data_IF_677220174780
#
_entry.id   IF_677220174780
#
_cell.length_a   1.000
_cell.length_b   1.000
_cell.length_c   1.000
_cell.angle_alpha   90.00
_cell.angle_beta   90.00
_cell.angle_gamma   90.00
#
_symmetry.space_group_name_H-M   'P 1'
#
loop_
_entity.id
_entity.type
_entity.pdbx_description
1 polymer ?
#
# COMPACT_ATOMS: atom_id res chain seq x y z
N UNK A 1 7.00 40.95 3.01
CA UNK A 1 6.72 40.38 2.26
C UNK A 1 6.61 38.78 1.61
N UNK A 2 6.14 38.10 1.95
CA UNK A 2 7.26 36.50 1.30
C UNK A 2 7.24 36.53 -0.08
N UNK A 3 8.34 36.65 -0.44
CA UNK A 3 9.42 36.44 -1.95
C UNK A 3 7.95 35.13 -2.05
N UNK A 4 7.26 35.31 -3.02
CA UNK A 4 6.79 33.88 -3.76
C UNK A 4 7.65 33.44 -4.56
N UNK A 5 8.43 31.92 -4.14
CA UNK A 5 9.46 30.99 -5.27
C UNK A 5 8.27 31.06 -6.39
N UNK A 6 9.47 31.67 -7.02
CA UNK A 6 8.55 31.36 -8.80
C UNK A 6 9.60 30.25 -9.34
N UNK A 7 10.32 29.92 -8.83
CA UNK A 7 11.08 28.43 -9.50
C UNK A 7 10.15 27.08 -9.03
N UNK A 8 10.33 26.19 -9.68
CA UNK A 8 10.28 25.12 -9.62
C UNK A 8 11.10 23.92 -8.47
N UNK A 9 10.95 23.72 -7.71
CA UNK A 9 11.61 22.39 -6.92
C UNK A 9 11.90 21.28 -7.51
N UNK A 10 13.42 20.81 -7.64
CA UNK A 10 13.19 19.73 -8.16
C UNK A 10 13.76 18.50 -7.24
N UNK A 11 13.33 17.76 -7.02
CA UNK A 11 13.39 16.66 -6.25
C UNK A 11 13.86 15.18 -6.78
N UNK A 12 14.92 14.83 -6.32
CA UNK A 12 15.54 13.28 -6.74
C UNK A 12 14.40 12.37 -6.40
N UNK A 13 13.65 11.66 -7.66
CA UNK A 13 12.99 10.61 -7.01
C UNK A 13 12.84 8.92 -8.16
N UNK A 14 12.45 7.86 -7.67
CA UNK A 14 12.84 7.00 -9.04
C UNK A 14 11.30 6.88 -8.88
N UNK A 15 10.87 6.23 -9.85
CA UNK A 15 9.59 5.65 -10.37
C UNK A 15 9.30 4.54 -10.32
N UNK A 16 9.28 3.11 -9.81
CA UNK A 16 9.08 2.12 -9.71
C UNK A 16 8.23 1.18 -9.30
N UNK A 17 8.21 0.07 -10.16
CA UNK A 17 7.05 -0.72 -9.96
C UNK A 17 7.42 -2.11 -9.06
N UNK A 18 6.44 -2.46 -8.14
CA UNK A 18 6.48 -3.28 -7.51
C UNK A 18 5.27 -4.28 -7.35
N UNK A 19 5.54 -5.91 -7.81
CA UNK A 19 4.27 -6.51 -8.19
C UNK A 19 3.60 -6.16 -9.06
N UNK A 20 1.84 -5.58 -9.11
CA UNK A 20 0.84 -5.23 -9.86
C UNK A 20 0.56 -3.20 -9.35
N UNK A 21 1.56 -3.20 -8.70
CA UNK A 21 1.59 -1.79 -8.34
C UNK A 21 2.91 -0.76 -8.61
N UNK A 22 2.77 0.25 -9.04
CA UNK A 22 4.32 1.78 -9.22
C UNK A 22 3.59 2.89 -8.56
N UNK A 23 4.96 3.23 -8.05
CA UNK A 23 4.82 4.80 -7.44
C UNK A 23 6.18 5.34 -7.15
N UNK A 24 6.10 6.47 -6.65
CA UNK A 24 7.32 7.33 -6.80
C UNK A 24 7.74 6.78 -5.39
N UNK A 25 9.53 7.18 -5.76
CA UNK A 25 10.10 6.87 -4.53
C UNK A 25 10.69 7.69 -4.09
N UNK A 26 10.84 8.21 -2.36
CA UNK A 26 12.03 9.24 -2.33
C UNK A 26 12.79 8.79 -0.96
N UNK A 27 13.80 9.63 -0.98
CA UNK A 27 14.91 9.44 -0.26
C UNK A 27 14.27 10.41 0.92
N UNK A 28 14.13 9.87 2.20
CA UNK A 28 13.64 11.16 3.14
C UNK A 28 14.49 12.37 3.44
N UNK A 29 15.85 12.08 3.14
CA UNK A 29 17.30 13.30 3.17
C UNK A 29 16.75 14.36 1.67
N UNK A 30 16.53 13.41 0.64
CA UNK A 30 16.20 14.55 -0.65
C UNK A 30 15.09 15.14 -0.33
N UNK A 31 14.32 14.96 0.21
CA UNK A 31 13.23 15.96 0.53
C UNK A 31 13.60 17.12 1.22
N UNK A 32 12.04 18.40 0.77
CA UNK A 32 12.61 19.59 1.52
C UNK A 32 12.34 19.37 3.26
N UNK A 33 12.93 20.36 3.78
CA UNK A 33 13.22 19.99 5.17
C UNK A 33 11.77 19.47 6.02
N UNK A 34 10.76 20.93 5.19
CA UNK A 34 9.30 20.68 6.17
C UNK A 34 8.83 19.26 5.75
N UNK A 35 9.05 18.73 4.37
CA UNK A 35 8.42 17.66 3.96
C UNK A 35 8.87 16.38 4.90
N UNK A 36 9.79 16.34 5.35
CA UNK A 36 11.03 15.53 5.92
C UNK A 36 9.88 14.31 7.33
N UNK A 37 8.65 15.81 7.57
CA UNK A 37 8.78 15.12 9.12
C UNK A 37 7.07 15.01 8.13
N UNK A 38 5.87 14.38 9.57
CA UNK A 38 4.80 14.19 8.91
C UNK A 38 3.86 14.83 9.19
N UNK A 39 3.28 15.35 8.26
CA UNK A 39 1.99 16.67 8.24
C UNK A 39 1.62 17.38 7.35
N UNK A 40 0.95 18.56 7.16
CA UNK A 40 0.59 19.22 5.86
C UNK A 40 1.21 19.54 4.69
N UNK A 41 2.67 19.97 5.29
CA UNK A 41 4.01 20.00 3.87
C UNK A 41 4.31 18.86 3.19
N UNK A 42 4.13 17.53 4.05
CA UNK A 42 4.77 16.33 3.47
C UNK A 42 3.31 15.85 2.42
N UNK A 43 1.97 16.18 3.02
CA UNK A 43 1.23 15.73 2.47
C UNK A 43 0.78 16.23 0.80
N UNK A 44 1.01 18.18 1.09
CA UNK A 44 1.03 18.93 -0.07
C UNK A 44 1.69 18.67 -1.21
N UNK A 45 2.88 18.04 -0.84
CA UNK A 45 4.18 18.09 -1.64
C UNK A 45 3.96 16.93 -2.57
N UNK A 46 3.36 15.50 -1.98
CA UNK A 46 3.11 14.28 -2.25
C UNK A 46 2.08 14.54 -3.08
N UNK A 47 0.86 15.12 -2.71
CA UNK A 47 -0.10 15.78 -3.67
C UNK A 47 -0.06 16.04 -4.86
N UNK A 48 1.05 17.12 -4.89
CA UNK A 48 1.43 17.77 -6.30
C UNK A 48 2.19 17.17 -6.82
N UNK A 49 3.14 16.05 -6.42
CA UNK A 49 3.78 15.42 -7.07
C UNK A 49 3.36 14.15 -7.95
N UNK A 50 1.93 13.84 -7.27
CA UNK A 50 0.81 12.83 -8.12
C UNK A 50 -0.16 13.20 -8.66
N UNK A 51 -0.44 14.27 -8.83
CA UNK A 51 -1.16 15.88 -9.57
C UNK A 51 -2.59 15.33 -8.84
N UNK A 52 -2.81 15.37 -7.15
CA UNK A 52 -3.99 15.44 -6.45
C UNK A 52 -4.47 16.28 -5.89
N UNK A 53 -5.43 16.93 -6.05
CA UNK A 53 -6.71 16.50 -6.34
C UNK A 53 -7.16 16.59 -7.48
N UNK A 54 -7.36 15.57 -8.76
CA UNK A 54 -7.33 15.97 -9.95
C UNK A 54 -8.80 15.64 -9.88
N UNK A 55 -9.93 16.56 -10.23
CA UNK A 55 -11.52 16.55 -10.57
C UNK A 55 -11.87 15.93 -11.79
N UNK A 56 -10.70 15.89 -13.17
CA UNK A 56 -11.29 15.11 -13.93
C UNK A 56 -10.68 13.47 -13.96
N UNK A 57 -9.96 13.08 -12.68
CA UNK A 57 -9.37 11.82 -12.81
C UNK A 57 -8.43 11.08 -13.08
N UNK A 58 -7.65 11.86 -13.95
CA UNK A 58 -6.62 12.08 -14.71
C UNK A 58 -4.78 11.71 -14.19
N UNK A 59 -4.80 12.89 -13.36
CA UNK A 59 -3.64 12.97 -12.66
C UNK A 59 -2.35 13.66 -13.76
N UNK A 60 -2.99 14.23 -15.00
CA UNK A 60 -1.95 14.87 -15.84
C UNK A 60 -0.80 15.49 -15.13
N UNK A 61 -1.37 16.53 -14.58
CA UNK A 61 -0.25 17.19 -13.68
C UNK A 61 0.65 16.90 -12.72
N UNK A 62 0.90 15.28 -12.56
CA UNK A 62 1.84 14.44 -11.87
C UNK A 62 1.76 12.99 -12.24
N UNK A 63 2.73 12.31 -11.56
CA UNK A 63 2.85 10.95 -11.65
C UNK A 63 1.98 9.73 -11.48
N UNK A 64 0.80 10.07 -10.40
CA UNK A 64 -0.33 9.37 -10.21
C UNK A 64 -0.53 7.87 -11.41
N UNK A 65 -1.06 8.68 -12.06
CA UNK A 65 -1.70 7.94 -13.29
C UNK A 65 -3.02 7.08 -13.22
N UNK A 66 -3.60 7.59 -12.67
CA UNK A 66 -4.91 7.71 -12.13
C UNK A 66 -5.80 6.49 -11.43
N UNK A 67 -5.36 5.94 -10.99
CA UNK A 67 -5.45 4.45 -10.09
C UNK A 67 -5.00 4.12 -8.65
N UNK A 68 -5.43 3.12 -8.84
CA UNK A 68 -5.49 3.27 -6.95
C UNK A 68 -4.26 2.05 -6.80
N UNK A 69 -3.53 1.31 -8.10
CA UNK A 69 -2.59 0.99 -7.87
C UNK A 69 -1.28 1.85 -8.33
N UNK A 70 -1.89 3.03 -8.87
CA UNK A 70 -0.22 3.69 -9.42
C UNK A 70 -0.30 5.10 -8.48
N UNK A 71 -1.43 5.52 -8.30
CA UNK A 71 -1.33 6.49 -7.66
C UNK A 71 -0.47 6.54 -5.94
N UNK A 72 0.67 6.35 -5.86
CA UNK A 72 1.22 5.89 -4.59
C UNK A 72 2.68 6.29 -4.37
N UNK A 73 2.52 6.35 -3.18
CA UNK A 73 4.33 7.11 -2.94
C UNK A 73 4.91 6.56 -1.71
N UNK A 74 6.41 6.83 -1.88
CA UNK A 74 7.19 5.58 -1.06
C UNK A 74 8.18 6.99 -0.42
N UNK A 75 8.77 6.68 0.74
CA UNK A 75 9.93 7.47 1.72
C UNK A 75 10.49 6.45 2.16
N UNK A 76 11.85 6.58 1.71
CA UNK A 76 12.73 5.27 2.30
C UNK A 76 13.89 6.24 2.87
N UNK A 77 14.67 5.81 3.91
CA UNK A 77 15.39 6.19 4.70
C UNK A 77 16.59 5.00 5.35
N UNK A 78 17.22 5.28 5.62
CA UNK A 78 18.30 4.31 6.31
C UNK A 78 17.65 4.03 7.87
N UNK A 79 17.77 2.40 8.02
CA UNK A 79 16.80 2.20 9.23
C UNK A 79 18.07 2.63 10.42
N UNK A 80 17.55 2.93 11.75
CA UNK A 80 18.00 3.16 12.89
C UNK A 80 17.14 1.89 13.87
N UNK A 81 17.14 1.22 13.42
CA UNK A 81 16.45 -0.43 14.38
C UNK A 81 17.37 -1.21 14.24
N UNK A 82 17.93 -1.90 15.46
CA UNK A 82 18.85 -3.05 15.48
C UNK A 82 18.15 -3.91 14.29
N UNK A 83 19.16 -4.61 13.27
CA UNK A 83 18.64 -6.24 12.91
C UNK A 83 17.79 -5.36 11.73
N UNK A 84 17.52 -3.99 11.24
CA UNK A 84 16.83 -3.35 10.35
C UNK A 84 17.71 -2.39 9.14
N UNK A 85 17.59 -2.82 7.49
CA UNK A 85 18.30 -1.87 6.80
C UNK A 85 18.00 -0.57 6.25
N UNK A 86 16.61 -0.70 6.29
CA UNK A 86 15.65 0.53 5.59
C UNK A 86 13.91 0.90 6.33
N UNK A 87 13.94 1.55 6.55
CA UNK A 87 12.56 2.25 7.38
C UNK A 87 11.70 2.58 5.75
N UNK A 88 10.59 2.30 5.71
CA UNK A 88 9.79 2.28 4.43
C UNK A 88 8.29 2.54 5.13
N UNK A 89 7.88 3.82 4.48
CA UNK A 89 6.77 4.59 4.92
C UNK A 89 6.21 4.84 3.29
N UNK A 90 4.66 4.13 3.32
CA UNK A 90 3.89 4.38 1.97
C UNK A 90 3.23 4.98 2.32
N UNK A 91 2.26 6.04 0.97
CA UNK A 91 1.27 6.63 1.14
C UNK A 91 0.39 6.45 0.04
N UNK A 92 -0.92 6.11 0.22
CA UNK A 92 -1.86 5.82 -1.24
C UNK A 92 -1.76 7.35 -0.58
N UNK A 93 -2.35 7.86 -2.15
CA UNK A 93 -2.66 9.80 -2.66
C UNK A 93 -3.92 9.50 -3.44
N UNK A 94 -4.77 9.54 -2.79
CA UNK A 94 -6.63 10.14 -3.28
C UNK A 94 -5.92 11.06 -4.93
N UNK A 95 -7.40 10.60 -5.82
CA UNK A 95 -6.63 10.95 -6.83
C UNK A 95 -8.23 12.09 -7.25
N UNK A 96 -8.89 12.12 -6.56
CA UNK A 96 -10.18 13.43 -6.42
C UNK A 96 -9.98 14.35 -5.43
N UNK A 97 -9.17 14.10 -4.49
CA UNK A 97 -9.31 14.85 -2.93
C UNK A 97 -7.72 14.97 -2.30
N UNK A 98 -7.77 15.82 -1.70
CA UNK A 98 -6.58 16.32 -0.96
C UNK A 98 -5.91 15.22 0.18
N UNK A 99 -6.02 13.96 -0.38
CA UNK A 99 -5.91 13.71 0.71
C UNK A 99 -4.94 12.58 0.67
N UNK A 100 -3.71 11.96 1.69
CA UNK A 100 -2.70 10.87 1.44
C UNK A 100 -3.04 9.95 2.84
N UNK A 101 -4.18 8.44 2.42
CA UNK A 101 -3.78 7.91 3.22
C UNK A 101 -2.28 6.59 3.74
N UNK A 102 -1.92 7.34 5.07
CA UNK A 102 -1.04 6.68 5.87
C UNK A 102 -1.08 5.48 6.79
N UNK A 103 -2.91 4.69 6.65
CA UNK A 103 -2.90 3.81 7.64
C UNK A 103 -2.74 2.22 7.21
N UNK A 104 -1.91 1.77 6.70
CA UNK A 104 -1.77 1.09 6.32
C UNK A 104 -0.32 0.54 5.32
N UNK A 105 0.24 -0.73 4.81
CA UNK A 105 0.88 -1.19 3.35
C UNK A 105 0.22 -1.75 2.82
N UNK A 106 1.73 -1.47 1.36
CA UNK A 106 1.39 -1.80 0.48
C UNK A 106 1.96 -3.13 -0.23
N UNK A 107 1.28 -4.11 -0.46
CA UNK A 107 2.27 -5.58 -0.37
C UNK A 107 2.78 -5.64 -1.96
N UNK A 108 2.30 -5.26 -2.49
CA UNK A 108 2.85 -5.04 -3.96
C UNK A 108 4.67 -3.99 -3.63
N UNK A 109 3.61 -3.07 -3.54
CA UNK A 109 5.31 -2.00 -3.36
C UNK A 109 6.11 -2.94 -2.69
N UNK A 110 6.19 -3.13 -1.64
CA UNK A 110 6.91 -3.69 -0.95
C UNK A 110 8.26 -4.51 -1.28
N UNK A 111 7.75 -4.95 -2.72
CA UNK A 111 8.40 -5.84 -3.15
C UNK A 111 10.17 -4.86 -4.16
N UNK A 112 9.65 -3.53 -4.48
CA UNK A 112 10.51 -2.46 -5.08
C UNK A 112 11.41 -2.22 -3.69
N UNK A 113 10.99 -1.98 -2.65
CA UNK A 113 11.70 -1.41 -1.56
C UNK A 113 13.47 -1.65 -1.61
N UNK A 114 13.51 -3.27 -1.51
CA UNK A 114 15.00 -3.84 -1.30
C UNK A 114 15.76 -3.36 -2.49
N UNK A 115 15.08 -3.76 -3.91
CA UNK A 115 15.89 -2.85 -4.96
C UNK A 115 16.24 -1.53 -5.01
N UNK A 116 15.33 -0.97 -4.54
CA UNK A 116 15.76 0.65 -4.55
C UNK A 116 16.85 0.65 -3.30
N UNK A 117 16.56 0.27 -2.05
CA UNK A 117 17.71 0.52 -0.96
C UNK A 117 18.84 0.31 -1.49
N UNK A 118 18.89 -0.75 -1.96
CA UNK A 118 20.25 -1.54 -2.81
C UNK A 118 21.20 -0.07 -3.52
N UNK A 119 20.20 0.23 -4.89
CA UNK A 119 20.67 1.62 -5.55
C UNK A 119 20.71 2.65 -4.98
N UNK A 120 20.64 2.61 -3.39
CA UNK A 120 20.37 3.76 -3.09
C UNK A 120 21.10 3.78 -2.04
N UNK A 121 22.10 2.79 -1.97
CA UNK A 121 23.50 2.72 -1.03
C UNK A 121 22.72 2.30 0.70
N UNK A 122 21.74 2.30 0.70
CA UNK A 122 21.00 2.44 1.98
C UNK A 122 20.92 0.61 2.71
N UNK A 123 21.70 -0.04 1.82
CA UNK A 123 21.80 -1.66 2.49
C UNK A 123 23.23 -1.79 2.46
N UNK A 124 24.07 -2.25 3.43
CA UNK A 124 25.63 -2.21 3.59
C UNK A 124 26.09 -2.96 2.57
N UNK A 125 27.12 -2.29 1.76
CA UNK A 125 27.88 -2.66 0.27
C UNK A 125 28.52 -3.74 0.76
N UNK A 126 28.67 -4.24 1.91
CA UNK A 126 29.65 -5.59 2.45
C UNK A 126 29.05 -6.76 2.50
N UNK A 127 27.21 -6.67 1.96
CA UNK A 127 26.42 -7.67 2.29
C UNK A 127 26.21 -7.85 0.96
N UNK A 128 26.53 -7.57 0.28
CA UNK A 128 26.20 -7.79 -1.31
C UNK A 128 26.29 -8.98 -2.10
N UNK A 129 26.43 -9.70 -2.38
CA UNK A 129 27.13 -10.56 -3.28
C UNK A 129 27.50 -10.45 -4.45
N UNK A 130 28.56 -11.02 -5.09
CA UNK A 130 28.58 -10.78 -6.54
C UNK A 130 27.31 -11.65 -7.55
N UNK A 131 27.31 -12.54 -7.15
CA UNK A 131 26.13 -13.05 -7.45
C UNK A 131 25.38 -14.33 -6.34
N UNK A 132 24.04 -14.24 -6.41
CA UNK A 132 22.67 -15.02 -5.80
C UNK A 132 21.93 -14.19 -5.02
N UNK A 133 21.60 -14.16 -3.35
CA UNK A 133 20.56 -12.80 -3.41
C UNK A 133 20.98 -12.24 -1.83
N UNK A 134 20.53 -11.37 -1.55
CA UNK A 134 20.79 -11.06 -0.36
C UNK A 134 19.34 -10.26 0.53
N UNK A 135 19.47 -10.99 1.58
CA UNK A 135 17.96 -10.64 2.52
C UNK A 135 18.57 -9.17 2.77
N UNK A 136 16.95 -8.33 2.60
CA UNK A 136 16.92 -6.60 2.56
C UNK A 136 15.99 -7.06 3.93
N UNK A 137 16.37 -6.31 5.21
CA UNK A 137 15.24 -6.54 6.41
C UNK A 137 14.53 -5.17 6.23
N UNK A 138 13.29 -4.86 6.16
CA UNK A 138 12.89 -3.90 5.91
C UNK A 138 11.97 -3.55 7.38
N UNK A 139 11.81 -2.21 8.07
CA UNK A 139 10.90 -1.90 8.66
C UNK A 139 9.70 -1.19 7.94
N UNK A 140 8.73 -1.40 8.16
CA UNK A 140 7.37 -1.50 7.41
C UNK A 140 6.64 -0.15 8.51
N UNK A 141 7.17 0.67 8.43
CA UNK A 141 6.47 1.76 9.88
C UNK A 141 5.15 2.27 9.84
N UNK A 142 3.92 2.15 8.76
CA UNK A 142 2.71 2.56 8.58
C UNK A 142 1.97 1.61 9.80
N UNK A 143 2.71 -0.15 9.86
CA UNK A 143 1.53 -1.11 10.45
C UNK A 143 2.66 -1.44 11.45
N UNK A 144 4.22 -1.35 11.59
CA UNK A 144 4.84 -1.94 12.83
C UNK A 144 5.46 -3.27 12.55
N UNK A 145 5.78 -3.52 10.90
CA UNK A 145 5.99 -4.69 10.50
C UNK A 145 7.16 -4.95 10.15
N UNK A 146 8.06 -6.17 10.04
CA UNK A 146 9.08 -5.95 9.55
C UNK A 146 8.76 -7.06 8.22
N UNK A 147 9.15 -6.81 6.92
CA UNK A 147 9.53 -7.56 5.80
C UNK A 147 10.50 -7.81 5.40
N UNK A 148 11.03 -8.96 4.80
CA UNK A 148 12.44 -9.54 4.25
C UNK A 148 11.80 -9.66 2.86
N UNK A 149 12.69 -8.78 1.99
CA UNK A 149 13.19 -9.12 0.86
C UNK A 149 14.12 -9.88 0.26
N UNK A 150 14.30 -11.01 -0.73
CA UNK A 150 14.99 -11.41 -1.42
C UNK A 150 15.38 -10.84 -2.13
N UNK A 151 16.42 -10.13 -2.35
CA UNK A 151 16.56 -9.16 -3.64
C UNK A 151 17.98 -10.29 -4.80
N UNK A 152 17.56 -10.72 -6.10
CA UNK A 152 18.79 -11.11 -6.49
C UNK A 152 19.58 -10.14 -7.17
N UNK A 153 20.81 -10.47 -6.99
CA UNK A 153 21.99 -10.36 -7.49
C UNK A 153 22.94 -10.52 -8.62
N UNK A 154 22.89 -9.87 -9.60
CA UNK A 154 24.19 -10.32 -11.01
C UNK A 154 25.19 -9.41 -11.13
N UNK A 155 26.33 -10.02 -10.52
CA UNK A 155 27.37 -9.06 -11.02
C UNK A 155 27.69 -7.42 -9.83
N UNK A 156 27.20 -7.94 -8.78
CA UNK A 156 27.04 -7.05 -7.56
C UNK A 156 26.15 -5.98 -7.62
N UNK A 157 25.17 -5.92 -8.86
CA UNK A 157 24.13 -4.87 -8.36
C UNK A 157 22.78 -6.13 -8.86
N UNK A 158 21.37 -5.34 -8.29
CA UNK A 158 20.40 -5.63 -8.30
C UNK A 158 19.64 -6.30 -9.97
N UNK A 159 19.94 -7.61 -10.13
CA UNK A 159 18.92 -8.17 -10.69
C UNK A 159 17.70 -7.79 -11.18
N UNK A 160 17.59 -7.01 -12.26
CA UNK A 160 16.22 -6.35 -12.72
C UNK A 160 15.34 -7.24 -13.48
N UNK A 161 16.06 -7.72 -14.99
CA UNK A 161 16.09 -9.03 -15.75
C UNK A 161 15.64 -9.91 -15.41
N UNK A 162 14.37 -10.87 -15.74
CA UNK A 162 14.13 -12.26 -15.63
C UNK A 162 13.27 -13.06 -16.29
N UNK A 163 13.08 -14.41 -15.51
CA UNK A 163 11.72 -15.08 -16.56
C UNK A 163 10.47 -14.88 -16.03
N UNK A 164 10.89 -14.24 -14.80
CA UNK A 164 9.86 -14.62 -13.37
C UNK A 164 8.02 -13.87 -13.80
N UNK A 165 7.09 -14.37 -14.41
CA UNK A 165 5.62 -13.79 -14.91
C UNK A 165 4.82 -13.72 -13.52
N UNK A 166 4.26 -11.93 -13.81
CA UNK A 166 3.16 -11.94 -13.22
C UNK A 166 1.81 -11.39 -13.70
N UNK A 167 0.99 -12.23 -13.51
CA UNK A 167 -0.65 -11.62 -13.67
C UNK A 167 -0.75 -10.10 -13.55
N UNK A 168 -1.13 -9.64 -14.65
CA UNK A 168 -1.46 -8.26 -14.36
C UNK A 168 0.03 -7.51 -15.17
N UNK A 169 1.08 -7.89 -15.50
CA UNK A 169 2.49 -7.19 -15.77
C UNK A 169 2.59 -8.10 -16.89
N UNK A 170 2.84 -7.16 -18.06
CA UNK A 170 2.86 -7.66 -19.41
C UNK A 170 4.49 -8.02 -19.75
N UNK A 171 5.50 -7.59 -19.49
CA UNK A 171 6.74 -8.14 -19.25
C UNK A 171 7.50 -8.99 -18.27
N UNK A 172 8.16 -10.03 -18.13
CA UNK A 172 9.18 -11.10 -17.28
C UNK A 172 9.48 -10.30 -16.11
N UNK A 173 10.44 -10.30 -15.22
CA UNK A 173 11.40 -9.51 -14.68
C UNK A 173 11.93 -10.94 -13.72
N UNK A 174 13.02 -9.91 -12.94
CA UNK A 174 13.24 -11.28 -11.60
C UNK A 174 12.57 -10.90 -10.60
N UNK A 175 12.39 -12.27 -10.23
CA UNK A 175 12.10 -12.36 -8.82
C UNK A 175 12.37 -11.79 -7.44
N UNK A 176 11.56 -10.76 -7.04
CA UNK A 176 11.85 -10.31 -5.92
C UNK A 176 10.73 -11.07 -4.12
N UNK A 177 11.14 -12.38 -3.80
CA UNK A 177 10.38 -13.19 -2.46
C UNK A 177 10.05 -12.48 -1.44
N UNK A 178 9.29 -12.13 -1.08
CA UNK A 178 9.03 -10.90 0.25
C UNK A 178 8.41 -12.45 1.56
N UNK A 179 9.13 -12.38 2.64
CA UNK A 179 8.88 -12.65 4.15
C UNK A 179 7.83 -11.47 4.54
N UNK A 180 6.62 -11.65 5.24
CA UNK A 180 5.96 -10.47 6.10
C UNK A 180 6.01 -11.17 7.83
N UNK A 181 7.16 -11.20 8.19
CA UNK A 181 7.25 -11.82 9.56
C UNK A 181 6.02 -10.89 10.55
N UNK A 182 5.63 -12.13 11.20
CA UNK A 182 4.59 -12.00 12.44
C UNK A 182 3.13 -11.39 11.71
N UNK A 183 2.78 -11.35 10.58
CA UNK A 183 1.81 -10.34 9.78
C UNK A 183 0.58 -10.02 10.96
N UNK A 184 0.41 -11.43 11.69
CA UNK A 184 -1.06 -11.17 12.91
C UNK A 184 -0.46 -10.99 14.03
N UNK A 185 0.32 -10.87 14.74
CA UNK A 185 1.03 -10.53 15.99
C UNK A 185 0.18 -9.34 16.67
N UNK A 186 0.25 -9.66 18.05
CA UNK A 186 -0.24 -8.65 18.42
C UNK A 186 0.15 -7.04 18.30
N UNK A 187 0.45 -6.14 17.74
CA UNK A 187 0.51 -4.82 17.38
C UNK A 187 -0.18 -4.11 16.49
N UNK A 188 -0.58 -3.13 15.97
CA UNK A 188 -1.53 -2.55 16.07
C UNK A 188 -2.81 -2.91 15.48
N UNK A 189 -2.43 -3.72 14.58
CA UNK A 189 -3.68 -4.52 13.98
C UNK A 189 -4.39 -5.91 14.80
N UNK A 190 -4.35 -6.14 16.53
CA UNK A 190 -4.34 -7.26 17.14
C UNK A 190 -4.67 -8.28 16.45
N UNK A 191 -5.22 -9.40 17.32
CA UNK A 191 -5.24 -10.98 16.99
C UNK A 191 -5.88 -10.76 15.48
N UNK A 192 -5.26 -12.36 15.25
CA UNK A 192 -5.49 -12.78 13.41
C UNK A 192 -7.17 -12.33 13.59
N UNK A 193 -7.58 -13.09 14.51
CA UNK A 193 -9.35 -12.80 14.35
C UNK A 193 -9.61 -11.80 15.87
N UNK A 194 -9.86 -10.64 14.90
CA UNK A 194 -10.24 -9.52 16.25
C UNK A 194 -11.38 -9.94 16.71
N UNK A 195 -12.59 -10.35 16.23
CA UNK A 195 -14.04 -10.77 17.37
C UNK A 195 -13.10 -12.24 18.13
N UNK A 196 -12.72 -12.89 17.71
CA UNK A 196 -12.43 -14.00 18.10
C UNK A 196 -12.93 -15.62 17.58
N UNK A 197 -13.79 -14.67 16.63
CA UNK A 197 -14.29 -15.70 15.71
C UNK A 197 -13.88 -15.73 14.10
N UNK A 198 -13.88 -17.12 13.76
CA UNK A 198 -13.49 -17.32 12.19
C UNK A 198 -14.79 -16.51 11.26
N UNK A 199 -16.19 -16.91 11.72
CA UNK A 199 -16.70 -16.67 11.00
C UNK A 199 -17.67 -15.64 11.82
N UNK A 200 -18.20 -14.24 11.53
CA UNK A 200 -18.84 -12.92 12.36
C UNK A 200 -20.68 -12.96 11.65
N UNK A 201 -21.35 -12.82 12.25
CA UNK A 201 -22.94 -12.21 11.82
C UNK A 201 -22.68 -10.64 11.52
N UNK A 202 -22.17 -9.91 10.38
CA UNK A 202 -22.17 -8.39 10.07
C UNK A 202 -23.61 -8.30 9.77
N UNK A 203 -24.20 -7.14 10.32
CA UNK A 203 -24.96 -6.28 10.21
C UNK A 203 -24.71 -4.89 9.83
N UNK A 204 -25.14 -4.55 9.03
CA UNK A 204 -25.29 -3.59 7.95
C UNK A 204 -26.47 -3.02 7.98
N UNK A 205 -26.90 -1.77 8.70
CA UNK A 205 -27.93 -1.42 8.55
C UNK A 205 -28.37 -0.68 7.28
N UNK A 206 -29.43 -1.12 6.55
CA UNK A 206 -30.19 -0.62 5.08
C UNK A 206 -29.56 -1.50 4.02
N UNK A 207 -28.19 -2.31 4.42
CA UNK A 207 -27.83 -3.05 3.55
C UNK A 207 -28.25 -4.79 3.69
N UNK A 208 -27.94 -5.10 4.80
CA UNK A 208 -28.52 -6.65 5.07
C UNK A 208 -27.30 -7.28 6.31
N UNK A 209 -27.61 -8.39 6.35
CA UNK A 209 -27.18 -9.26 7.54
C UNK A 209 -25.91 -10.21 6.48
N UNK A 210 -24.46 -10.37 6.79
CA UNK A 210 -23.81 -11.59 6.23
C UNK A 210 -23.16 -12.26 7.17
N UNK A 211 -23.12 -13.36 6.81
CA UNK A 211 -21.51 -14.54 7.40
C UNK A 211 -20.16 -13.55 6.55
N UNK A 212 -19.33 -13.34 7.19
CA UNK A 212 -18.11 -12.15 7.60
C UNK A 212 -17.28 -12.87 7.81
N UNK A 213 -15.61 -13.18 7.65
CA UNK A 213 -14.48 -13.73 8.06
C UNK A 213 -14.00 -12.41 8.28
N UNK A 214 -13.94 -11.37 9.37
CA UNK A 214 -13.05 -10.42 10.03
C UNK A 214 -11.53 -11.02 10.51
N UNK A 215 -10.27 -10.68 9.22
CA UNK A 215 -9.12 -11.17 9.32
C UNK A 215 -8.16 -10.00 9.70
N UNK A 216 -7.16 -10.27 10.68
CA UNK A 216 -6.19 -9.15 10.77
C UNK A 216 -4.74 -10.31 10.12
N UNK A 217 -4.44 -10.89 9.00
CA UNK A 217 -3.19 -11.42 8.41
C UNK A 217 -2.56 -10.72 7.46
N UNK A 218 -1.98 -9.68 8.02
CA UNK A 218 -1.48 -8.71 7.32
C UNK A 218 -1.89 -7.26 6.90
N UNK A 219 -3.24 -7.44 5.80
CA UNK A 219 -3.46 -6.03 5.74
C UNK A 219 -5.11 -6.53 6.51
N UNK A 220 -5.66 -6.33 7.50
CA UNK A 220 -7.09 -5.97 7.66
C UNK A 220 -8.09 -6.33 6.30
N UNK A 221 -8.98 -7.64 6.39
CA UNK A 221 -9.77 -7.73 5.55
C UNK A 221 -11.24 -8.38 5.62
N UNK A 222 -11.91 -8.28 5.44
CA UNK A 222 -13.51 -8.28 5.10
C UNK A 222 -13.76 -9.20 4.38
N UNK A 223 -13.74 -10.65 4.48
CA UNK A 223 -13.98 -11.78 3.49
C UNK A 223 -15.70 -12.05 3.58
N UNK A 224 -16.25 -12.11 2.17
CA UNK A 224 -17.59 -12.34 2.06
C UNK A 224 -18.09 -13.61 1.48
N UNK A 225 -19.20 -14.47 1.22
CA UNK A 225 -19.41 -14.90 -0.27
C UNK A 225 -19.94 -13.83 -1.07
N UNK A 226 -19.52 -14.52 -2.28
CA UNK A 226 -20.49 -13.46 -3.58
C UNK A 226 -21.52 -13.87 -3.82
N UNK A 227 -22.15 -15.35 -3.63
CA UNK A 227 -23.36 -15.65 -3.62
C UNK A 227 -24.69 -14.78 -2.67
N UNK A 228 -23.58 -14.06 -1.18
CA UNK A 228 -24.41 -13.47 -0.66
C UNK A 228 -24.73 -11.99 -0.97
N UNK A 229 -23.69 -11.40 -1.90
CA UNK A 229 -23.97 -10.09 -2.56
C UNK A 229 -24.96 -10.06 -4.23
N UNK A 230 -25.35 -11.09 -4.47
CA UNK A 230 -25.96 -10.89 -5.66
C UNK A 230 -25.08 -11.51 -6.81
N UNK A 231 -23.72 -11.77 -6.41
CA UNK A 231 -22.66 -12.14 -7.50
C UNK A 231 -21.82 -13.21 -7.56
N UNK A 232 -21.43 -13.87 -8.75
CA UNK A 232 -20.73 -14.85 -8.78
C UNK A 232 -19.16 -15.48 -8.49
N UNK A 233 -19.00 -13.96 -8.31
CA UNK A 233 -17.19 -14.41 -7.66
C UNK A 233 -16.58 -14.44 -9.28
N UNK A 234 -16.82 -14.02 -10.34
CA UNK A 234 -16.37 -13.85 -11.46
C UNK A 234 -16.20 -12.57 -12.35
N UNK A 235 -16.64 -11.38 -11.22
CA UNK A 235 -17.09 -10.50 -11.82
C UNK A 235 -15.79 -9.73 -11.98
N UNK A 236 -15.43 -8.80 -13.03
CA UNK A 236 -13.98 -8.29 -13.25
C UNK A 236 -14.34 -6.65 -13.31
N UNK A 237 -13.32 -5.67 -12.55
CA UNK A 237 -13.49 -4.80 -11.83
C UNK A 237 -14.29 -3.54 -12.63
N UNK A 238 -14.49 -3.65 -14.28
CA UNK A 238 -15.34 -2.73 -14.67
C UNK A 238 -16.87 -2.87 -13.99
N UNK A 239 -16.96 -4.29 -13.68
CA UNK A 239 -18.12 -4.14 -13.58
C UNK A 239 -18.77 -3.79 -12.31
N UNK A 240 -17.76 -4.03 -11.44
CA UNK A 240 -18.04 -3.57 -10.13
C UNK A 240 -17.88 -1.64 -9.81
N UNK A 241 -16.95 -1.28 -10.41
CA UNK A 241 -16.55 0.36 -10.49
C UNK A 241 -17.16 0.92 -11.34
N UNK A 242 -18.09 0.46 -12.43
CA UNK A 242 -19.23 1.20 -13.20
C UNK A 242 -20.61 1.48 -12.41
N UNK A 243 -20.72 0.55 -11.52
CA UNK A 243 -21.82 0.85 -9.86
C UNK A 243 -21.93 1.80 -9.47
N UNK A 244 -22.35 2.75 -9.10
CA UNK A 244 -22.36 4.04 -7.76
C UNK A 244 -22.88 2.81 -6.44
N UNK A 245 -24.32 2.22 -6.68
CA UNK A 245 -25.10 1.42 -5.80
C UNK A 245 -24.20 0.17 -5.32
N UNK A 246 -23.45 -0.57 -5.90
CA UNK A 246 -22.46 -1.32 -5.12
C UNK A 246 -21.12 -0.24 -4.16
N UNK A 247 -20.90 0.25 -4.88
CA UNK A 247 -19.71 0.85 -4.54
C UNK A 247 -19.76 1.74 -3.35
N UNK A 248 -21.26 2.40 -3.13
CA UNK A 248 -21.85 2.35 -1.76
C UNK A 248 -22.21 1.34 -1.07
N UNK A 249 -22.43 0.24 -1.16
CA UNK A 249 -23.40 -1.09 -0.66
C UNK A 249 -21.72 -1.48 -0.03
N UNK A 250 -20.81 -1.85 -0.57
CA UNK A 250 -19.50 -2.17 0.09
C UNK A 250 -18.83 -0.91 0.21
N UNK A 251 -18.59 -0.13 0.29
CA UNK A 251 -18.50 1.26 1.66
C UNK A 251 -18.86 1.22 2.49
N UNK A 252 -20.34 0.90 2.89
CA UNK A 252 -21.27 0.61 4.06
C UNK A 252 -20.96 -0.58 4.90
N UNK A 253 -20.63 -1.51 4.06
CA UNK A 253 -20.22 -3.51 4.72
C UNK A 253 -18.80 -3.15 5.17
N UNK A 254 -17.53 -2.42 4.67
CA UNK A 254 -16.30 -2.03 4.84
C UNK A 254 -16.34 -0.83 6.00
N UNK A 255 -17.02 -0.28 6.37
CA UNK A 255 -17.18 0.69 7.51
C UNK A 255 -17.42 0.07 8.68
N UNK A 256 -18.77 -0.91 8.21
CA UNK A 256 -19.67 -1.38 9.70
C UNK A 256 -18.32 -2.80 10.04
N UNK A 257 -17.69 -3.47 9.07
CA UNK A 257 -16.95 -4.73 9.65
C UNK A 257 -15.44 -3.83 9.91
N UNK A 258 -14.97 -2.34 10.16
CA UNK A 258 -14.29 -1.54 10.71
C UNK A 258 -14.11 -1.69 12.11
N UNK A 259 -15.50 -1.14 12.28
CA UNK A 259 -16.13 -1.07 13.67
C UNK A 259 -15.98 -2.34 14.47
N UNK A 260 -16.82 -3.34 14.02
CA UNK A 260 -16.60 -4.75 14.43
C UNK A 260 -15.26 -5.00 14.26
N UNK A 261 -14.11 -4.90 13.92
CA UNK A 261 -12.73 -5.10 14.16
C UNK A 261 -11.99 -4.51 15.05
N UNK A 262 -12.77 -3.59 15.37
CA UNK A 262 -11.86 -2.04 16.32
C UNK A 262 -11.05 -1.51 15.48
N UNK A 263 -10.84 -1.56 14.15
CA UNK A 263 -10.02 -0.24 13.56
C UNK A 263 -10.17 0.64 13.70
N UNK A 264 -11.77 1.34 14.20
CA UNK A 264 -12.23 2.84 14.03
C UNK A 264 -13.55 2.45 15.73
N UNK A 265 -14.01 3.61 15.77
CA UNK A 265 -14.95 3.40 16.89
C UNK A 265 -16.14 3.93 16.17
N UNK A 266 -16.59 4.84 14.97
CA UNK A 266 -17.82 4.78 14.59
C UNK A 266 -17.44 4.88 13.06
N UNK A 267 -18.69 4.50 12.17
CA UNK A 267 -19.08 4.29 10.80
C UNK A 267 -18.18 5.82 10.09
N UNK A 268 -18.32 6.81 10.77
CA UNK A 268 -17.99 7.97 9.95
C UNK A 268 -16.26 8.49 9.28
N UNK A 269 -15.50 7.37 10.16
CA UNK A 269 -14.46 7.79 10.70
C UNK A 269 -13.82 6.78 9.37
N UNK A 270 -14.44 5.77 8.85
CA UNK A 270 -14.01 5.22 7.69
C UNK A 270 -13.88 5.76 6.39
N UNK A 271 -14.34 7.10 6.35
CA UNK A 271 -13.85 7.88 5.38
C UNK A 271 -12.32 8.58 5.56
N UNK A 272 -11.76 8.65 6.63
CA UNK A 272 -10.16 8.93 6.94
C UNK A 272 -9.37 7.86 6.78
N UNK A 273 -9.38 6.26 6.77
CA UNK A 273 -9.60 4.86 6.63
C UNK A 273 -9.91 4.35 5.64
N UNK A 274 -9.39 4.90 4.40
CA UNK A 274 -9.84 4.31 3.15
C UNK A 274 -8.86 3.36 2.59
N UNK A 275 -7.92 3.11 2.94
CA UNK A 275 -6.90 1.80 2.82
C UNK A 275 -7.15 0.25 3.35
N UNK A 276 -7.70 0.25 4.76
CA UNK A 276 -7.81 -0.69 5.15
C UNK A 276 -9.30 -0.20 6.58
N UNK A 277 -10.27 -1.31 6.27
CA UNK A 277 -9.76 -2.69 6.00
C UNK A 277 -10.11 -2.49 4.63
N UNK A 278 -9.45 -3.92 3.68
CA UNK A 278 -10.44 -4.04 2.49
C UNK A 278 -11.36 -5.28 2.79
N UNK A 279 -12.01 -5.02 1.12
CA UNK A 279 -12.85 -5.78 1.67
C UNK A 279 -13.30 -7.08 0.23
N UNK A 280 -13.10 -8.34 0.37
CA UNK A 280 -12.83 -9.12 -0.72
C UNK A 280 -14.10 -10.31 -0.53
N UNK A 281 -14.82 -10.17 -1.53
CA UNK A 281 -15.41 -11.93 -1.80
C UNK A 281 -15.58 -12.99 -2.87
N UNK A 282 -15.61 -13.99 -2.13
CA UNK A 282 -14.98 -15.45 -2.74
C UNK A 282 -16.49 -16.01 -3.43
N UNK A 283 -16.07 -17.14 -3.96
CA UNK A 283 -17.18 -17.83 -4.78
C UNK A 283 -16.57 -19.31 -4.34
N UNK A 284 -16.69 -20.85 -4.67
CA UNK A 284 -16.61 -21.70 -4.95
C UNK A 284 -15.53 -21.61 -6.37
N UNK A 285 -14.88 -22.77 -6.79
CA UNK A 285 -13.99 -22.79 -8.06
C UNK A 285 -14.82 -23.42 -8.95
#
# INVERSE_FOLDING_TARGET
EPSTMTHQIKIPATYMRGGTSKGVFFRLQDLPEAARHPGPARDALLLRVLGSPDPYGKQIDGLGNASSSTSKAVILSRSTRPGHDVDYLFGQVAIDRPFVDWSGNCGNLSAAVGPCAIHWGLVDPERIPRQGSVAVRIWQANIGKTIVAHVPIVGGHVQETGEFELDGVAFPAAEVPLEFIAPADEGEGGAMFPTGNVVDELDVPGVGQFAATLINAGIPTIFLNAADLGYTGTELQGAINSDPQALARFEAIRAHGAVKMGLIRSVEEAAQRQHTPKIAFVAPP
#
